data_IF_094062305225
#
_entry.id   IF_094062305225
#
_cell.length_a   1.000
_cell.length_b   1.000
_cell.length_c   1.000
_cell.angle_alpha   90.00
_cell.angle_beta   90.00
_cell.angle_gamma   90.00
#
_symmetry.space_group_name_H-M   'P 1'
#
loop_
_entity.id
_entity.type
_entity.pdbx_description
1 polymer ?
#
# COMPACT_ATOMS: atom_id res chain seq x y z
N UNK A 1 -55.36 8.24 41.90
CA UNK A 1 -55.66 8.46 40.28
C UNK A 1 -55.13 9.28 40.39
N UNK A 2 -54.77 10.55 41.16
CA UNK A 2 -53.74 11.40 40.08
C UNK A 2 -52.18 10.90 40.27
N UNK A 3 -51.46 10.26 40.92
CA UNK A 3 -50.44 10.33 41.37
C UNK A 3 -49.02 9.46 39.99
N UNK A 4 -50.19 8.39 40.17
CA UNK A 4 -50.02 7.41 38.40
C UNK A 4 -49.90 7.97 37.40
N UNK A 5 -50.81 9.05 37.29
CA UNK A 5 -50.43 9.74 35.79
C UNK A 5 -49.13 10.70 35.73
N UNK A 6 -48.27 11.15 37.02
CA UNK A 6 -47.01 11.48 36.48
C UNK A 6 -45.78 11.21 36.90
N UNK A 7 -46.01 9.85 37.11
CA UNK A 7 -45.19 9.01 37.00
C UNK A 7 -45.20 8.07 35.67
N UNK A 8 -46.02 7.82 34.86
CA UNK A 8 -46.41 7.63 33.56
C UNK A 8 -45.57 8.51 32.56
N UNK A 9 -46.31 9.97 32.93
CA UNK A 9 -45.82 10.79 31.86
C UNK A 9 -43.70 11.16 32.04
N UNK A 10 -43.41 11.14 33.16
CA UNK A 10 -41.80 11.74 33.52
C UNK A 10 -41.10 9.87 33.23
N UNK A 11 -41.47 9.20 32.67
CA UNK A 11 -41.06 8.35 32.20
C UNK A 11 -40.95 8.18 30.76
N UNK A 12 -41.97 8.35 29.96
CA UNK A 12 -41.96 8.90 28.63
C UNK A 12 -41.06 9.91 28.46
N UNK A 13 -41.00 10.96 29.02
CA UNK A 13 -40.25 11.97 28.74
C UNK A 13 -38.46 12.05 28.73
N UNK A 14 -38.08 11.11 29.80
CA UNK A 14 -36.79 10.80 30.39
C UNK A 14 -36.29 9.26 28.94
N UNK A 15 -37.56 8.87 28.29
CA UNK A 15 -36.76 7.81 26.94
C UNK A 15 -36.51 8.84 25.54
N UNK A 16 -37.40 9.89 25.71
CA UNK A 16 -37.17 10.32 23.92
C UNK A 16 -35.63 11.54 24.24
N UNK A 17 -35.89 12.07 25.16
CA UNK A 17 -34.23 12.89 25.48
C UNK A 17 -32.80 11.92 25.15
N UNK A 18 -33.26 10.30 24.85
CA UNK A 18 -31.85 10.27 24.81
C UNK A 18 -31.60 9.52 23.24
N UNK A 19 -31.69 10.42 22.02
CA UNK A 19 -31.91 9.90 20.76
C UNK A 19 -30.67 11.66 20.54
N UNK A 20 -30.66 11.45 19.26
CA UNK A 20 -29.29 11.79 18.51
C UNK A 20 -27.77 12.36 19.23
N UNK A 21 -28.16 12.98 20.50
CA UNK A 21 -27.10 14.03 21.09
C UNK A 21 -25.99 12.76 21.50
N UNK A 22 -26.32 12.08 22.55
CA UNK A 22 -25.73 11.06 23.29
C UNK A 22 -24.68 9.99 21.85
N UNK A 23 -25.45 10.10 20.79
CA UNK A 23 -25.01 9.00 20.05
C UNK A 23 -23.39 9.77 19.48
N UNK A 24 -24.41 10.90 19.13
CA UNK A 24 -22.95 12.19 18.53
C UNK A 24 -21.79 11.95 19.18
N UNK A 25 -21.58 12.31 21.06
CA UNK A 25 -20.64 12.40 21.78
C UNK A 25 -20.15 10.83 21.78
N UNK A 26 -20.22 10.10 21.42
CA UNK A 26 -20.07 8.86 21.76
C UNK A 26 -19.57 7.93 20.33
N UNK A 27 -20.20 8.55 19.35
CA UNK A 27 -19.60 8.26 17.99
C UNK A 27 -18.29 8.95 17.61
N UNK A 28 -18.21 10.51 18.12
CA UNK A 28 -17.08 11.11 17.99
C UNK A 28 -15.51 11.04 19.75
N UNK A 29 -16.33 10.67 20.25
CA UNK A 29 -15.22 9.66 20.42
C UNK A 29 -14.44 8.54 20.52
N UNK A 30 -15.12 7.39 19.97
CA UNK A 30 -15.13 6.62 19.30
C UNK A 30 -14.47 7.01 17.89
N UNK A 31 -14.83 7.63 17.02
CA UNK A 31 -13.82 8.10 16.40
C UNK A 31 -11.97 8.89 16.42
N UNK A 32 -12.30 9.75 17.45
CA UNK A 32 -10.98 10.25 18.18
C UNK A 32 -10.01 8.78 18.90
N UNK A 33 -10.50 8.12 18.99
CA UNK A 33 -9.78 6.81 19.80
C UNK A 33 -9.69 5.66 18.62
N UNK A 34 -10.27 5.60 17.47
CA UNK A 34 -9.77 5.49 16.37
C UNK A 34 -8.34 6.36 15.81
N UNK A 35 -8.44 7.59 16.17
CA UNK A 35 -7.51 8.19 15.26
C UNK A 35 -6.35 8.62 16.10
N UNK A 36 -6.44 8.54 17.18
CA UNK A 36 -5.31 8.65 18.37
C UNK A 36 -4.16 7.28 18.64
N UNK A 37 -5.56 6.46 18.88
CA UNK A 37 -4.37 5.00 18.99
C UNK A 37 -4.56 4.10 17.71
N UNK A 38 -5.79 3.49 17.24
CA UNK A 38 -5.69 2.47 16.24
C UNK A 38 -5.18 2.87 14.90
N UNK A 39 -5.29 4.27 14.48
CA UNK A 39 -4.36 4.46 12.78
C UNK A 39 -3.03 4.38 12.81
N UNK A 40 -2.52 5.20 14.12
CA UNK A 40 -1.20 4.82 14.10
C UNK A 40 -0.54 3.97 14.14
N UNK A 41 -0.99 2.99 14.98
CA UNK A 41 -0.71 1.38 15.21
C UNK A 41 -0.91 1.18 14.11
N UNK A 42 -2.06 0.69 13.63
CA UNK A 42 -2.11 0.49 12.10
C UNK A 42 -1.24 0.62 11.03
N UNK A 43 -0.79 2.04 11.13
CA UNK A 43 0.16 2.45 9.90
C UNK A 43 1.72 2.42 10.00
N UNK A 44 1.74 2.37 11.47
CA UNK A 44 3.20 1.43 11.73
C UNK A 44 3.39 0.02 11.52
N UNK A 45 2.28 -0.92 11.67
CA UNK A 45 2.63 -2.09 11.52
C UNK A 45 2.29 -2.68 10.13
N UNK A 46 1.60 -2.05 9.90
CA UNK A 46 0.97 -2.37 7.86
C UNK A 46 1.94 -2.40 7.33
N UNK A 47 3.34 -1.52 7.23
CA UNK A 47 4.70 -2.60 6.34
C UNK A 47 5.08 -3.87 6.92
N UNK A 48 5.22 -4.00 8.04
CA UNK A 48 5.38 -5.27 8.85
C UNK A 48 4.90 -6.74 7.67
N UNK A 49 3.22 -6.24 8.21
CA UNK A 49 2.47 -7.42 7.95
C UNK A 49 2.12 -7.65 6.98
N UNK A 50 1.97 -6.51 5.91
CA UNK A 50 1.60 -6.70 4.46
C UNK A 50 2.98 -7.68 3.68
N UNK A 51 4.46 -7.35 3.82
CA UNK A 51 5.70 -8.28 3.56
C UNK A 51 6.38 -8.97 4.01
N UNK A 52 5.96 -9.38 5.37
CA UNK A 52 6.26 -10.11 6.29
C UNK A 52 5.96 -11.57 5.87
N UNK A 53 4.72 -11.85 5.26
CA UNK A 53 4.29 -12.76 4.24
C UNK A 53 5.02 -13.49 3.34
N UNK A 54 5.70 -12.41 2.90
CA UNK A 54 6.20 -12.53 1.36
C UNK A 54 7.58 -12.84 1.97
N UNK A 55 8.48 -11.99 2.91
CA UNK A 55 9.80 -12.54 3.35
C UNK A 55 9.82 -13.72 3.42
N UNK A 56 9.25 -14.05 4.50
CA UNK A 56 8.56 -15.45 4.56
C UNK A 56 8.84 -16.85 3.43
N UNK A 57 7.09 -16.59 2.41
CA UNK A 57 7.58 -16.91 1.31
C UNK A 57 8.73 -17.86 0.54
N UNK A 58 9.09 -16.05 -0.10
CA UNK A 58 10.45 -16.60 -0.37
C UNK A 58 11.39 -17.12 0.39
N UNK A 59 11.72 -16.83 1.61
CA UNK A 59 12.85 -17.70 2.33
C UNK A 59 12.21 -19.42 2.37
N UNK A 60 11.25 -19.63 2.92
CA UNK A 60 10.57 -20.35 2.77
C UNK A 60 10.56 -22.00 1.42
N UNK A 61 10.54 -21.06 0.65
CA UNK A 61 10.39 -21.47 -1.23
C UNK A 61 12.20 -21.52 -1.59
N UNK A 62 12.74 -21.20 -0.87
CA UNK A 62 14.30 -21.12 -1.49
C UNK A 62 14.48 -19.96 -3.09
N UNK A 63 13.27 -19.72 -3.75
CA UNK A 63 12.73 -19.22 -5.01
C UNK A 63 12.30 -18.00 -4.56
N UNK A 64 12.63 -16.60 -5.22
CA UNK A 64 12.05 -15.21 -5.45
C UNK A 64 11.75 -15.54 -6.67
N UNK A 65 10.85 -16.68 -7.52
CA UNK A 65 10.56 -16.48 -9.00
C UNK A 65 8.67 -16.18 -8.94
N UNK A 66 8.80 -15.75 -10.01
CA UNK A 66 7.30 -14.31 -10.03
C UNK A 66 7.10 -13.70 -8.91
N UNK A 67 8.42 -13.19 -8.26
CA UNK A 67 8.25 -11.96 -7.16
C UNK A 67 8.87 -10.97 -8.20
N UNK A 68 8.27 -9.80 -8.45
CA UNK A 68 8.92 -8.59 -9.12
C UNK A 68 9.92 -8.04 -7.88
N UNK A 69 11.33 -7.63 -8.45
CA UNK A 69 11.89 -6.62 -7.22
C UNK A 69 11.51 -5.23 -7.76
N UNK A 70 10.68 -4.90 -8.32
CA UNK A 70 10.94 -3.28 -8.73
C UNK A 70 9.69 -2.65 -7.61
N UNK A 71 8.75 -3.53 -6.53
CA UNK A 71 8.08 -3.49 -5.33
C UNK A 71 9.20 -2.99 -4.70
N UNK A 72 10.20 -3.53 -3.77
CA UNK A 72 11.03 -2.84 -3.55
C UNK A 72 11.72 -1.87 -3.42
N UNK A 73 11.91 -0.92 -4.76
CA UNK A 73 12.31 -0.43 -5.74
C UNK A 73 11.86 1.25 -5.16
N UNK A 74 10.37 0.83 -5.87
CA UNK A 74 9.28 2.12 -5.20
C UNK A 74 9.39 2.17 -4.34
N UNK A 75 9.38 1.60 -3.10
CA UNK A 75 8.87 1.68 -1.70
C UNK A 75 10.04 1.86 -0.94
N UNK A 76 11.43 1.44 -1.25
CA UNK A 76 12.37 2.07 -0.85
C UNK A 76 13.03 3.92 -1.19
N UNK A 77 12.87 3.72 -2.37
CA UNK A 77 12.84 5.08 -3.32
C UNK A 77 11.60 6.17 -2.20
N UNK A 78 10.31 5.98 -2.63
CA UNK A 78 9.70 6.47 -1.82
C UNK A 78 9.81 7.01 -0.46
N UNK A 79 9.97 5.80 0.06
CA UNK A 79 10.40 6.35 2.34
C UNK A 79 11.41 6.52 1.93
N UNK A 80 12.63 6.91 1.63
CA UNK A 80 14.03 7.53 1.69
C UNK A 80 13.70 8.97 1.77
N UNK A 81 12.77 9.23 0.17
CA UNK A 81 12.83 10.56 -0.15
C UNK A 81 11.87 11.05 1.10
N UNK A 82 10.21 10.38 1.95
CA UNK A 82 9.76 10.71 2.58
C UNK A 82 10.39 11.00 4.17
N UNK A 83 11.52 10.76 4.45
CA UNK A 83 12.10 11.00 5.61
C UNK A 83 13.05 11.79 5.29
N UNK A 84 13.76 12.24 4.24
CA UNK A 84 14.27 13.48 3.76
C UNK A 84 12.94 14.64 3.81
N UNK A 85 11.95 14.44 3.29
CA UNK A 85 10.83 15.28 3.08
C UNK A 85 10.20 16.07 5.12
N UNK A 86 10.37 14.87 5.94
CA UNK A 86 10.08 15.40 7.33
C UNK A 86 11.12 16.33 7.75
N UNK A 87 12.52 16.13 7.48
CA UNK A 87 13.47 17.53 7.81
C UNK A 87 13.42 18.85 6.98
N UNK A 88 12.23 19.12 6.13
CA UNK A 88 12.31 20.28 5.88
C UNK A 88 10.66 20.93 6.34
N UNK A 89 9.85 19.84 6.40
CA UNK A 89 8.39 19.46 6.60
C UNK A 89 7.76 18.89 7.55
N UNK A 90 7.59 18.59 9.01
CA UNK A 90 8.17 18.22 9.96
C UNK A 90 6.03 17.98 10.02
N UNK A 91 5.93 16.59 9.46
CA UNK A 91 4.67 15.76 9.67
C UNK A 91 4.65 15.01 10.64
N UNK A 92 3.14 14.39 11.07
CA UNK A 92 2.79 13.61 12.04
C UNK A 92 4.03 12.04 12.63
N UNK A 93 4.54 12.11 13.38
CA UNK A 93 5.77 11.60 13.82
C UNK A 93 5.42 9.93 13.65
N UNK A 94 4.12 9.47 13.94
CA UNK A 94 3.53 8.15 13.35
C UNK A 94 4.34 7.91 11.76
N UNK A 95 3.87 8.79 11.06
CA UNK A 95 4.18 8.44 9.66
C UNK A 95 5.34 8.13 8.96
N UNK A 96 6.80 9.28 10.47
CA UNK A 96 8.20 9.03 9.83
C UNK A 96 8.18 7.76 10.48
N UNK A 97 7.99 7.24 11.50
CA UNK A 97 8.11 5.48 11.92
C UNK A 97 7.16 4.47 10.89
N UNK A 98 6.22 5.33 10.37
CA UNK A 98 6.03 4.36 9.71
C UNK A 98 6.74 4.18 7.92
N UNK A 99 7.43 4.88 7.77
CA UNK A 99 8.57 5.37 6.83
C UNK A 99 9.98 4.63 7.05
N UNK A 100 10.29 4.56 8.37
CA UNK A 100 11.90 3.93 8.89
C UNK A 100 12.04 2.48 8.91
N UNK A 101 10.00 2.10 8.96
CA UNK A 101 9.77 0.60 9.38
C UNK A 101 9.88 0.45 8.10
N UNK A 102 9.64 1.07 6.73
CA UNK A 102 9.26 0.46 5.98
C UNK A 102 10.94 0.75 5.27
N UNK A 103 11.51 1.57 4.86
CA UNK A 103 12.98 1.03 4.82
C UNK A 103 13.75 -0.01 5.48
N UNK A 104 13.16 -0.40 6.17
CA UNK A 104 13.59 -1.13 6.87
C UNK A 104 12.95 -3.13 6.27
N UNK A 105 11.81 -3.25 6.27
CA UNK A 105 11.42 -4.45 6.32
C UNK A 105 11.55 -4.38 4.33
N UNK A 106 11.57 -3.30 3.83
CA UNK A 106 11.83 -3.17 1.96
C UNK A 106 13.22 -3.79 1.88
N UNK A 107 14.46 -3.09 3.04
CA UNK A 107 15.72 -3.52 2.77
C UNK A 107 16.31 -5.20 3.01
N UNK A 108 15.13 -6.05 3.83
CA UNK A 108 15.24 -7.04 4.18
C UNK A 108 14.75 -7.86 3.04
N UNK A 109 13.59 -7.37 2.37
CA UNK A 109 13.05 -8.31 1.58
C UNK A 109 13.34 -7.93 0.23
N UNK A 110 14.29 -6.81 -0.13
CA UNK A 110 15.12 -6.61 -1.11
C UNK A 110 16.23 -8.13 -1.21
N UNK A 111 16.87 -7.65 0.21
CA UNK A 111 18.16 -8.85 0.29
C UNK A 111 17.90 -10.17 0.40
N UNK A 112 16.94 -11.09 1.18
CA UNK A 112 15.99 -12.31 0.87
C UNK A 112 15.47 -12.70 -0.64
N UNK A 113 15.58 -11.52 -1.26
CA UNK A 113 14.75 -12.09 -3.03
C UNK A 113 16.49 -12.20 -3.70
N UNK A 114 17.20 -11.47 -3.57
CA UNK A 114 18.16 -11.56 -4.23
C UNK A 114 19.27 -12.83 -3.59
N UNK A 115 19.09 -12.95 -2.54
CA UNK A 115 19.71 -14.14 -2.20
C UNK A 115 19.05 -15.53 -2.70
N UNK A 116 17.71 -15.42 -2.87
CA UNK A 116 16.87 -16.95 -3.60
C UNK A 116 16.53 -16.50 -4.60
N UNK A 117 17.36 -15.68 -5.23
CA UNK A 117 16.76 -15.39 -7.24
C UNK A 117 17.62 -16.47 -8.03
N UNK A 118 16.43 -17.36 -8.86
CA UNK A 118 16.22 -18.10 -9.53
C UNK A 118 17.68 -18.36 -10.74
N UNK A 119 17.85 -19.35 -10.99
CA UNK A 119 19.21 -19.54 -11.94
C UNK A 119 18.30 -18.95 -13.44
N UNK A 120 19.05 -18.51 -14.42
CA UNK A 120 18.96 -18.00 -15.90
C UNK A 120 17.81 -19.02 -16.50
N UNK A 121 18.36 -20.43 -16.42
CA UNK A 121 17.10 -21.53 -16.61
C UNK A 121 16.13 -21.84 -16.19
N UNK A 122 15.94 -21.62 -15.09
CA UNK A 122 14.65 -21.60 -14.42
C UNK A 122 13.92 -20.26 -14.44
N UNK A 123 14.57 -19.02 -14.72
CA UNK A 123 13.83 -17.91 -14.97
C UNK A 123 13.12 -17.87 -17.18
N UNK A 124 13.91 -19.11 -17.24
CA UNK A 124 13.74 -19.19 -18.79
C UNK A 124 12.63 -19.99 -19.15
N UNK A 125 12.46 -21.14 -18.23
CA UNK A 125 11.09 -22.30 -18.03
C UNK A 125 9.64 -21.46 -17.16
N UNK A 126 9.76 -20.08 -17.01
CA UNK A 126 8.27 -19.44 -16.38
C UNK A 126 7.69 -18.90 -17.47
N UNK A 127 6.11 -19.54 -17.81
CA UNK A 127 5.64 -18.73 -18.62
C UNK A 127 4.95 -17.10 -17.95
N UNK A 128 5.16 -17.00 -19.35
CA UNK A 128 5.70 -14.62 -18.56
C UNK A 128 6.60 -14.36 -17.54
N UNK A 129 7.66 -15.27 -17.79
CA UNK A 129 8.52 -14.36 -18.02
C UNK A 129 9.07 -13.09 -18.27
N UNK A 130 8.73 -13.11 -19.66
CA UNK A 130 8.47 -12.01 -20.94
C UNK A 130 7.88 -10.76 -20.81
N UNK A 131 6.96 -10.95 -19.14
CA UNK A 131 6.31 -9.57 -18.98
C UNK A 131 6.57 -8.79 -18.22
N UNK A 132 7.94 -9.34 -17.48
CA UNK A 132 8.88 -8.46 -16.21
C UNK A 132 10.20 -8.50 -16.88
N UNK A 133 10.46 -9.07 -18.17
CA UNK A 133 11.42 -8.13 -19.23
C UNK A 133 10.31 -7.94 -20.32
N UNK A 134 10.62 -6.49 -20.41
CA UNK A 134 9.35 -5.58 -21.13
C UNK A 134 9.13 -6.71 -22.26
N UNK A 135 7.42 -5.74 -23.13
CA UNK A 135 7.36 -6.33 -24.06
C UNK A 135 8.51 -5.96 -25.19
N UNK A 136 8.89 -7.39 -26.08
CA UNK A 136 9.99 -7.69 -27.09
C UNK A 136 10.67 -6.23 -27.22
N UNK A 137 10.12 -4.97 -27.66
CA UNK A 137 10.58 -3.93 -28.24
C UNK A 137 11.38 -2.93 -27.13
N UNK A 138 11.02 -2.97 -25.74
CA UNK A 138 11.60 -2.32 -24.45
C UNK A 138 12.46 -2.67 -23.80
N UNK A 139 13.53 -3.04 -23.81
CA UNK A 139 14.62 -3.27 -23.36
C UNK A 139 14.98 -2.28 -22.30
N UNK A 140 14.71 -2.29 -20.71
CA UNK A 140 15.06 -1.13 -19.83
C UNK A 140 16.36 -0.70 -19.90
N UNK A 141 16.61 0.98 -20.11
CA UNK A 141 18.06 1.17 -20.65
C UNK A 141 18.70 0.92 -18.82
N UNK A 142 20.27 0.08 -19.62
CA UNK A 142 21.04 -0.26 -18.61
C UNK A 142 20.76 -1.54 -17.92
N UNK A 143 19.86 -2.17 -18.00
CA UNK A 143 19.06 -3.08 -16.75
C UNK A 143 18.77 -2.73 -15.73
N UNK A 144 18.41 -1.37 -16.02
CA UNK A 144 18.42 -0.83 -14.40
C UNK A 144 17.05 -1.75 -13.53
N UNK A 145 17.68 -1.76 -12.16
CA UNK A 145 17.05 -2.61 -11.34
C UNK A 145 16.66 -4.19 -11.49
N UNK A 146 16.94 -4.77 -12.34
CA UNK A 146 17.30 -6.33 -12.77
C UNK A 146 18.75 -6.73 -12.94
N UNK A 147 19.60 -5.98 -12.73
CA UNK A 147 21.13 -6.41 -12.59
C UNK A 147 21.26 -8.03 -11.85
N UNK A 148 22.14 -8.75 -11.69
CA UNK A 148 22.22 -10.15 -11.93
C UNK A 148 22.72 -10.10 -10.33
N UNK A 149 23.99 -9.26 -10.18
CA UNK A 149 24.58 -8.96 -8.77
C UNK A 149 24.05 -8.30 -8.13
N UNK A 150 23.90 -9.11 -6.86
CA UNK A 150 23.29 -7.86 -5.50
C UNK A 150 24.44 -6.84 -5.24
N UNK A 151 25.48 -6.38 -5.93
CA UNK A 151 25.89 -4.88 -5.66
C UNK A 151 25.91 -3.83 -5.97
N UNK A 152 24.99 -3.78 -7.37
CA UNK A 152 24.52 -2.53 -7.89
C UNK A 152 23.23 -2.07 -7.10
N UNK A 153 22.76 -2.94 -6.63
CA UNK A 153 21.62 -2.63 -5.86
C UNK A 153 21.73 -1.91 -4.45
N UNK A 154 22.57 -2.17 -3.93
CA UNK A 154 23.35 -1.69 -2.49
C UNK A 154 24.14 -0.22 -3.04
N UNK A 155 24.78 -0.45 -4.26
CA UNK A 155 25.43 1.30 -4.70
C UNK A 155 24.54 1.88 -4.83
N UNK A 156 23.68 1.55 -5.73
CA UNK A 156 21.96 2.47 -6.02
C UNK A 156 21.38 3.22 -4.94
N UNK A 157 21.11 2.37 -3.96
CA UNK A 157 20.77 2.95 -2.60
C UNK A 157 21.39 3.78 -1.67
N UNK A 158 22.70 3.33 -1.73
CA UNK A 158 23.69 3.98 -1.22
C UNK A 158 23.64 5.54 -1.81
N UNK A 159 23.89 5.81 -2.92
CA UNK A 159 24.25 6.88 -3.80
C UNK A 159 22.72 8.03 -4.05
N UNK A 160 21.78 6.97 -3.53
CA UNK A 160 19.92 7.97 -4.15
C UNK A 160 20.18 8.84 -2.78
N UNK A 161 20.26 7.75 -1.28
CA UNK A 161 20.41 8.33 -0.29
C UNK A 161 21.32 9.06 0.24
N UNK A 162 22.42 8.86 -0.51
CA UNK A 162 23.81 10.17 -0.16
C UNK A 162 23.50 11.76 -1.38
N UNK A 163 23.23 11.43 -2.07
CA UNK A 163 22.39 12.33 -3.08
C UNK A 163 21.36 13.05 -2.93
N UNK A 164 20.41 12.72 -2.26
CA UNK A 164 19.48 13.61 -1.44
C UNK A 164 19.52 13.87 -0.27
N UNK A 165 20.10 13.31 0.40
CA UNK A 165 20.80 14.23 1.71
C UNK A 165 21.68 15.57 2.08
N UNK A 166 22.94 15.02 0.51
CA UNK A 166 23.48 16.14 0.29
C UNK A 166 23.12 17.48 -0.31
N UNK A 167 21.98 17.00 -1.01
CA UNK A 167 20.41 18.22 -1.71
C UNK A 167 19.86 18.55 -0.69
N UNK A 168 19.44 17.93 0.25
CA UNK A 168 18.42 18.27 1.46
C UNK A 168 19.24 19.29 2.33
N UNK A 169 20.82 19.17 2.40
CA UNK A 169 21.81 20.41 3.15
C UNK A 169 21.97 21.32 2.24
N UNK A 170 22.38 21.89 1.23
CA UNK A 170 21.82 22.55 0.46
C UNK A 170 20.62 23.59 0.28
N UNK A 171 19.89 22.81 -0.07
CA UNK A 171 18.32 23.24 -0.99
C UNK A 171 17.17 22.96 0.22
N UNK A 172 17.39 22.42 1.53
CA UNK A 172 16.54 22.60 2.26
C UNK A 172 15.53 23.49 2.84
N UNK A 173 16.63 24.44 3.11
CA UNK A 173 15.63 26.24 2.51
C UNK A 173 14.70 26.46 1.92
N UNK A 174 14.47 25.90 0.88
CA UNK A 174 13.76 26.73 -0.63
C UNK A 174 13.05 25.60 -0.40
N UNK A 175 11.51 26.02 0.07
CA UNK A 175 10.51 25.53 0.01
C UNK A 175 9.78 24.85 -1.15
N UNK A 176 10.54 25.03 -2.32
CA UNK A 176 10.13 24.72 -3.40
C UNK A 176 10.66 23.35 -3.73
N UNK A 177 11.86 23.53 -3.40
CA UNK A 177 12.86 21.77 -3.01
C UNK A 177 11.91 20.94 -2.38
N UNK A 178 11.79 21.21 -1.16
CA UNK A 178 10.80 20.52 -0.28
C UNK A 178 9.75 19.92 -0.51
N UNK A 179 9.08 21.06 -1.06
CA UNK A 179 7.50 20.57 -1.73
C UNK A 179 7.81 19.34 -2.93
N UNK A 180 9.00 19.62 -3.76
CA UNK A 180 8.89 18.68 -4.52
C UNK A 180 9.04 17.39 -4.20
N UNK A 181 9.97 17.31 -2.89
CA UNK A 181 10.39 16.30 -2.52
C UNK A 181 9.37 15.08 -2.01
N UNK A 182 8.19 15.95 -1.32
CA UNK A 182 7.45 15.32 -1.10
C UNK A 182 6.19 14.62 -2.26
N UNK A 183 6.27 15.64 -2.74
CA UNK A 183 5.54 15.14 -4.07
C UNK A 183 5.93 14.29 -4.79
N UNK A 184 7.13 14.22 -4.69
CA UNK A 184 8.05 12.71 -5.43
C UNK A 184 7.74 11.72 -4.07
N UNK A 185 7.71 11.64 -3.30
CA UNK A 185 7.67 10.56 -2.30
C UNK A 185 6.31 10.07 -2.67
N UNK A 186 5.13 10.87 -1.88
CA UNK A 186 4.39 10.71 -2.09
C UNK A 186 3.66 9.79 -3.56
N UNK A 187 4.05 11.02 -4.48
CA UNK A 187 3.68 10.00 -5.85
C UNK A 187 4.16 9.13 -5.94
N UNK A 188 5.40 8.73 -5.83
CA UNK A 188 6.33 7.13 -6.14
C UNK A 188 5.15 6.19 -5.81
N UNK A 189 4.90 6.43 -4.33
CA UNK A 189 4.30 5.44 -3.26
C UNK A 189 2.88 5.63 -4.39
N UNK A 190 1.83 6.30 -4.28
CA UNK A 190 0.82 6.35 -5.07
C UNK A 190 0.93 5.66 -6.36
N UNK A 191 1.97 5.51 -7.28
CA UNK A 191 1.81 5.05 -8.24
C UNK A 191 2.23 3.01 -8.57
N UNK A 192 2.32 2.34 -7.29
CA UNK A 192 2.38 1.03 -6.76
C UNK A 192 1.38 0.39 -7.27
N UNK A 193 0.24 0.51 -7.11
CA UNK A 193 -0.97 0.28 -7.77
C UNK A 193 -1.00 -0.14 -9.04
N UNK A 194 -0.68 0.56 -9.86
CA UNK A 194 -0.88 1.19 -11.72
C UNK A 194 -0.38 -0.25 -12.21
N UNK A 195 0.86 -0.99 -12.02
CA UNK A 195 0.66 -2.24 -12.77
C UNK A 195 -0.27 -3.27 -12.33
N UNK A 196 -0.42 -3.78 -11.65
CA UNK A 196 -1.60 -4.37 -11.10
C UNK A 196 -2.76 -4.06 -12.17
N UNK A 197 -2.97 -2.75 -11.61
CA UNK A 197 -4.75 -2.31 -12.16
C UNK A 197 -4.13 -2.53 -14.00
N UNK A 198 -2.97 -2.31 -14.75
CA UNK A 198 -2.96 -2.25 -15.97
C UNK A 198 -3.02 -4.29 -16.19
N UNK A 199 -2.62 -4.87 -15.25
CA UNK A 199 -2.10 -6.26 -15.43
C UNK A 199 -3.80 -7.00 -15.77
N UNK A 200 -4.64 -6.25 -14.58
CA UNK A 200 -6.24 -6.98 -14.52
C UNK A 200 -6.75 -6.71 -15.93
N UNK A 201 -6.54 -5.34 -16.08
CA UNK A 201 -7.03 -4.65 -17.22
C UNK A 201 -6.96 -5.64 -18.27
N UNK A 202 -5.71 -5.95 -18.79
CA UNK A 202 -4.97 -6.53 -20.26
C UNK A 202 -5.47 -7.95 -20.50
N UNK A 203 -5.27 -8.47 -18.88
CA UNK A 203 -5.65 -10.30 -18.87
C UNK A 203 -7.06 -10.50 -18.88
N UNK A 204 -7.84 -9.18 -18.35
CA UNK A 204 -9.34 -9.56 -18.17
C UNK A 204 -9.62 -10.28 -17.16
N UNK A 205 -8.66 -11.03 -16.24
CA UNK A 205 -8.91 -12.61 -15.26
C UNK A 205 -7.87 -11.10 -13.79
N UNK A 206 -8.34 -11.86 -12.47
CA UNK A 206 -8.19 -11.79 -11.52
C UNK A 206 -7.37 -13.19 -10.43
N UNK A 207 -6.44 -13.92 -11.34
CA UNK A 207 -6.44 -14.96 -10.93
C UNK A 207 -4.59 -14.92 -10.12
N UNK A 208 -4.80 -15.37 -9.16
CA UNK A 208 -3.82 -15.10 -8.47
C UNK A 208 -3.48 -14.11 -7.66
N UNK A 209 -4.40 -13.31 -8.00
CA UNK A 209 -4.37 -11.76 -6.57
C UNK A 209 -5.09 -12.38 -5.19
N UNK A 210 -4.58 -11.98 -4.67
CA UNK A 210 -5.18 -12.63 -3.04
C UNK A 210 -6.23 -11.39 -2.19
N UNK A 211 -7.70 -11.65 -2.07
CA UNK A 211 -8.58 -10.93 -1.59
C UNK A 211 -8.14 -10.39 -0.40
N UNK A 212 -7.33 -11.46 0.24
CA UNK A 212 -6.98 -10.47 1.88
C UNK A 212 -6.28 -9.30 1.57
N UNK A 213 -5.14 -9.25 0.65
CA UNK A 213 -4.20 -7.92 0.36
C UNK A 213 -5.48 -6.92 0.21
N UNK A 214 -6.30 -6.79 -1.26
CA UNK A 214 -7.77 -5.98 -1.28
C UNK A 214 -8.06 -5.57 -0.29
N UNK A 215 -8.39 -6.42 0.39
CA UNK A 215 -9.27 -5.71 1.67
C UNK A 215 -8.54 -5.01 2.68
N UNK A 216 -7.40 -5.48 3.04
CA UNK A 216 -5.85 -5.05 4.14
C UNK A 216 -5.90 -3.27 3.14
N UNK A 217 -5.92 -3.27 1.94
CA UNK A 217 -5.31 -2.06 1.08
C UNK A 217 -6.35 -1.07 1.38
N UNK A 218 -7.76 -1.41 1.41
CA UNK A 218 -8.73 -0.86 1.35
C UNK A 218 -9.20 -0.43 2.65
N UNK A 219 -9.01 -0.86 3.66
CA UNK A 219 -9.17 -0.94 5.24
C UNK A 219 -8.36 0.18 5.54
N UNK A 220 -7.07 -0.34 4.98
CA UNK A 220 -5.71 0.65 5.34
C UNK A 220 -5.90 2.24 4.86
N UNK A 221 -6.29 2.75 3.31
CA UNK A 221 -6.82 3.77 2.67
C UNK A 221 -8.12 4.55 3.12
N UNK A 222 -8.96 3.86 3.80
CA UNK A 222 -10.04 4.49 4.77
C UNK A 222 -9.41 4.81 5.91
N UNK A 223 -8.44 4.15 6.60
CA UNK A 223 -7.79 4.87 7.96
C UNK A 223 -6.84 5.54 7.75
N UNK A 224 -6.48 6.14 6.37
CA UNK A 224 -5.36 6.82 6.43
C UNK A 224 -6.29 8.15 5.88
N UNK A 225 -7.08 7.98 5.34
CA UNK A 225 -7.99 9.17 5.02
C UNK A 225 -8.92 10.01 5.98
N UNK A 226 -9.17 9.07 7.09
CA UNK A 226 -10.08 9.20 8.41
C UNK A 226 -8.64 10.24 9.33
N UNK A 227 -7.67 9.36 9.16
CA UNK A 227 -6.08 9.96 9.73
C UNK A 227 -6.26 11.29 9.14
N UNK A 228 -5.59 11.25 8.26
CA UNK A 228 -5.58 12.63 7.45
C UNK A 228 -6.61 13.69 7.57
N UNK A 229 -7.47 13.51 8.02
CA UNK A 229 -8.70 14.64 7.73
C UNK A 229 -8.79 15.32 9.65
N UNK A 230 -8.36 14.61 10.29
CA UNK A 230 -8.41 14.95 11.68
C UNK A 230 -6.58 15.40 12.14
N UNK A 231 -6.14 14.86 11.29
CA UNK A 231 -4.55 14.84 11.77
C UNK A 231 -3.82 16.86 11.25
N UNK A 232 -2.87 17.05 11.34
CA UNK A 232 -2.46 18.38 10.68
C UNK A 232 -1.58 17.76 9.74
N UNK A 233 -2.10 17.27 8.96
CA UNK A 233 -0.91 16.43 7.97
C UNK A 233 -0.98 17.77 6.44
N UNK A 234 -0.10 17.74 6.08
CA UNK A 234 0.35 18.35 4.67
C UNK A 234 -0.84 18.37 3.96
N UNK A 235 -1.35 19.11 2.72
CA UNK A 235 -2.27 18.61 1.21
C UNK A 235 -1.53 17.50 0.58
N UNK A 236 -0.24 17.11 0.50
CA UNK A 236 0.40 16.08 -0.11
C UNK A 236 0.01 14.60 -0.02
N UNK A 237 -0.21 14.70 1.77
CA UNK A 237 -0.26 13.21 2.07
C UNK A 237 -2.45 13.25 1.50
N UNK A 238 -2.65 14.19 1.74
CA UNK A 238 -4.20 14.06 1.44
C UNK A 238 -4.86 14.05 -0.02
N UNK A 239 -4.27 14.49 -0.90
CA UNK A 239 -4.21 14.14 -2.50
C UNK A 239 -3.73 13.11 -2.50
N UNK A 240 -2.30 12.36 -2.65
CA UNK A 240 -1.52 11.13 -3.06
C UNK A 240 -2.48 10.04 -1.75
N UNK A 241 -2.83 10.45 -1.00
CA UNK A 241 -3.88 9.21 -0.19
C UNK A 241 -4.82 8.66 -1.20
N UNK A 242 -5.94 9.85 -1.59
CA UNK A 242 -6.70 9.93 -2.23
C UNK A 242 -6.44 8.94 -3.86
N UNK A 243 -5.53 9.60 -4.28
CA UNK A 243 -5.62 8.68 -5.35
C UNK A 243 -4.96 7.41 -5.34
N UNK A 244 -4.15 6.90 -4.13
CA UNK A 244 -4.13 5.45 -3.96
C UNK A 244 -5.51 5.17 -3.58
N UNK A 245 -6.36 5.69 -3.08
CA UNK A 245 -7.86 5.22 -2.57
C UNK A 245 -8.59 4.58 -3.60
N UNK A 246 -8.12 5.63 -5.02
CA UNK A 246 -8.80 5.28 -5.94
C UNK A 246 -8.19 4.23 -7.09
N UNK A 247 -7.11 4.10 -6.82
CA UNK A 247 -7.00 3.02 -7.26
C UNK A 247 -6.90 1.58 -6.82
N UNK A 248 -7.01 1.86 -5.40
CA UNK A 248 -7.72 0.41 -4.53
C UNK A 248 -8.77 -0.17 -5.26
N UNK A 249 -9.68 1.11 -5.24
CA UNK A 249 -10.91 0.78 -5.18
C UNK A 249 -11.29 0.39 -6.53
N UNK A 250 -10.23 0.61 -7.62
CA UNK A 250 -10.25 0.01 -9.28
C UNK A 250 -9.94 -1.28 -8.82
N UNK A 251 -9.23 -1.77 -8.04
CA UNK A 251 -8.59 -3.07 -7.84
C UNK A 251 -9.52 -3.87 -7.54
N UNK A 252 -10.23 -3.17 -6.71
CA UNK A 252 -11.40 -4.03 -5.62
C UNK A 252 -12.68 -4.25 -6.83
N UNK A 253 -13.21 -3.05 -7.72
CA UNK A 253 -13.79 -3.45 -8.75
C UNK A 253 -13.46 -4.35 -9.33
N UNK A 254 -11.92 -3.95 -10.05
CA UNK A 254 -11.77 -5.30 -10.91
C UNK A 254 -11.68 -6.34 -10.56
N UNK A 255 -11.87 -6.93 -9.49
CA UNK A 255 -11.27 -8.47 -8.76
C UNK A 255 -13.39 -8.62 -8.81
N UNK A 256 -14.35 -7.63 -8.63
CA UNK A 256 -15.49 -7.94 -8.61
C UNK A 256 -16.01 -8.26 -9.79
N UNK A 257 -15.29 -7.84 -11.40
CA UNK A 257 -16.15 -7.77 -12.42
C UNK A 257 -15.57 -9.03 -13.03
N UNK A 258 -14.26 -9.11 -13.10
CA UNK A 258 -12.97 -10.19 -13.24
C UNK A 258 -13.51 -11.29 -12.68
N UNK A 259 -13.84 -11.56 -11.22
CA UNK A 259 -13.92 -12.81 -10.29
C UNK A 259 -15.11 -13.81 -11.78
N UNK A 260 -16.08 -12.88 -11.94
CA UNK A 260 -17.79 -13.70 -12.16
C UNK A 260 -17.02 -14.26 -13.69
N UNK A 261 -16.05 -13.65 -14.66
CA UNK A 261 -15.71 -14.67 -15.91
C UNK A 261 -15.04 -15.53 -15.52
N UNK A 262 -13.95 -15.55 -14.72
CA UNK A 262 -13.33 -16.58 -14.38
C UNK A 262 -13.99 -17.59 -13.84
N UNK A 263 -14.75 -17.81 -12.90
CA UNK A 263 -15.80 -18.68 -12.70
C UNK A 263 -16.53 -19.31 -14.26
N UNK A 264 -17.21 -18.35 -14.98
CA UNK A 264 -17.72 -19.21 -15.83
C UNK A 264 -16.92 -19.87 -16.66
N UNK A 265 -16.00 -19.13 -16.85
CA UNK A 265 -15.12 -19.82 -18.03
C UNK A 265 -14.25 -21.72 -17.11
N UNK A 266 -14.01 -21.36 -15.81
CA UNK A 266 -14.30 -22.72 -15.68
C UNK A 266 -14.83 -23.61 -15.33
N UNK A 267 -16.30 -23.33 -15.52
CA UNK A 267 -17.38 -24.21 -15.22
C UNK A 267 -17.56 -24.41 -16.76
N UNK A 268 -17.43 -24.25 -18.30
CA UNK A 268 -17.20 -24.04 -19.67
C UNK A 268 -16.63 -25.46 -20.05
N UNK A 269 -14.89 -25.02 -18.84
CA UNK A 269 -14.00 -26.04 -19.25
C UNK A 269 -14.57 -27.54 -18.64
N UNK A 270 -15.10 -27.54 -17.61
CA UNK A 270 -15.48 -28.82 -16.90
C UNK A 270 -16.54 -29.57 -17.40
N UNK A 271 -17.21 -28.70 -17.93
CA UNK A 271 -18.88 -29.47 -18.97
C UNK A 271 -17.82 -29.96 -20.07
N UNK A 272 -17.26 -29.10 -20.78
CA UNK A 272 -16.21 -29.86 -22.18
C UNK A 272 -15.41 -30.99 -21.98
N UNK A 273 -14.82 -31.01 -20.67
CA UNK A 273 -14.19 -32.50 -20.23
C UNK A 273 -15.24 -33.55 -20.03
N UNK A 274 -16.29 -33.39 -19.33
CA UNK A 274 -17.09 -34.11 -19.10
C UNK A 274 -18.01 -34.84 -20.12
N UNK A 275 -17.86 -34.33 -21.34
CA UNK A 275 -18.55 -34.94 -22.65
C UNK A 275 -17.45 -35.08 -23.40
N UNK A 276 -16.40 -34.78 -23.54
CA UNK A 276 -15.29 -36.06 -24.22
C UNK A 276 -14.79 -37.10 -23.46
#
# INVERSE_FOLDING_TARGET
MSERKKEGQDREVACEFRGPVYRSISAMGLLQLIVDYVAPIFLITSPVTSYADQIWSIHRQKSSLGFSLDIPLIMLVASILRIYYWFGVSFEFSLLVQSVIMVFVQTLLLKVALDNRPSKTAEAGVPFAGVTSGTPDFERPYNFWQWRQQRPFWEFLFYFTSTVGILQLFLGSNTYFVSLLGYLALGIEATLPIPQVLANYRNQSCKGFRVSVIVFWLIGDCLKGVFFSYSQTPMVFKLCGLCQFVFDLTLGFQYYAYGERDVAATIEMKKRRSMG
#
